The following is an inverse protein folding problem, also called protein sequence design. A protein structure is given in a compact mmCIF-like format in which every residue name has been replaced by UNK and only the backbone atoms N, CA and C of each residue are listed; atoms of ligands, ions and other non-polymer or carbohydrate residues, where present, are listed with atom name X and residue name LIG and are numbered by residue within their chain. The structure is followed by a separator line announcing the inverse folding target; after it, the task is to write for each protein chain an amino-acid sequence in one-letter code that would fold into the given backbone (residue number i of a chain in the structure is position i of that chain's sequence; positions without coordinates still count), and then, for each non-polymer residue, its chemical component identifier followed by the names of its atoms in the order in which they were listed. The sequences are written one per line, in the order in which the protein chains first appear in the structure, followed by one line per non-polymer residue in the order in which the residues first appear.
data_IF_047481329032
#
_entry.id   IF_047481329032
#
_cell.length_a   1.000
_cell.length_b   1.000
_cell.length_c   1.000
_cell.angle_alpha   90.00
_cell.angle_beta   90.00
_cell.angle_gamma   90.00
#
_symmetry.space_group_name_H-M   'P 1'
#
loop_
_entity.id
_entity.type
_entity.pdbx_description
1 polymer ?
#
# COMPACT_ATOMS: atom_id res chain seq x y z
N UNK A 1 -1.46 -17.38 8.41
CA UNK A 1 -0.77 -16.18 9.29
C UNK A 1 -0.70 -16.60 10.67
N UNK A 2 0.50 -15.77 11.17
CA UNK A 2 0.52 -15.22 12.16
C UNK A 2 1.20 -14.29 12.74
N UNK A 3 0.38 -13.21 13.67
CA UNK A 3 1.41 -11.79 13.86
C UNK A 3 1.58 -12.21 15.47
N UNK A 4 3.09 -11.55 15.62
CA UNK A 4 3.62 -11.87 16.98
C UNK A 4 3.77 -9.82 17.50
N UNK A 5 3.62 -9.33 18.00
CA UNK A 5 4.00 -7.81 18.26
C UNK A 5 5.22 -8.28 19.51
N UNK A 6 6.07 -7.41 19.08
CA UNK A 6 7.98 -7.42 19.79
C UNK A 6 7.27 -6.04 20.87
N UNK A 7 7.28 -4.94 20.24
CA UNK A 7 6.92 -3.82 21.20
C UNK A 7 5.93 -2.65 20.81
N UNK A 8 5.95 -1.79 21.77
CA UNK A 8 4.98 -0.85 21.78
C UNK A 8 5.54 0.59 22.05
N UNK A 9 5.39 1.40 21.46
CA UNK A 9 6.40 2.40 21.83
C UNK A 9 5.80 3.50 23.47
N UNK A 10 6.53 3.47 24.10
CA UNK A 10 6.16 4.58 25.17
C UNK A 10 5.06 5.73 25.05
N UNK A 11 5.43 6.54 24.20
CA UNK A 11 4.99 7.83 24.18
C UNK A 11 4.23 8.27 23.30
N UNK A 12 3.85 6.88 22.23
CA UNK A 12 3.21 7.31 20.98
C UNK A 12 1.90 5.33 21.17
N UNK A 13 1.22 5.63 19.97
CA UNK A 13 0.50 3.80 19.94
C UNK A 13 1.27 3.34 18.74
N UNK A 14 2.81 3.65 18.15
CA UNK A 14 3.40 2.95 17.70
C UNK A 14 4.41 1.37 17.66
N UNK A 15 4.38 0.91 17.04
CA UNK A 15 4.11 -0.50 17.34
C UNK A 15 4.78 -1.79 16.56
N UNK A 16 5.87 -2.45 16.67
CA UNK A 16 6.44 -3.19 15.80
C UNK A 16 6.39 -4.37 16.32
N UNK A 17 6.21 -5.16 15.02
CA UNK A 17 5.81 -6.68 15.16
C UNK A 17 6.63 -7.41 14.13
N UNK A 18 6.10 -8.52 13.98
CA UNK A 18 6.63 -9.83 12.49
C UNK A 18 5.32 -10.12 12.68
N UNK A 19 4.60 -10.51 10.93
CA UNK A 19 3.54 -11.49 10.18
C UNK A 19 4.98 -12.54 9.71
N UNK A 20 4.51 -13.65 9.92
CA UNK A 20 4.71 -15.03 9.29
C UNK A 20 3.97 -15.33 8.49
N UNK A 21 4.32 -15.90 7.36
CA UNK A 21 2.80 -16.09 6.05
C UNK A 21 4.23 -17.35 5.97
N UNK A 22 3.63 -18.30 4.82
CA UNK A 22 4.07 -19.17 3.95
C UNK A 22 5.50 -19.11 3.31
N UNK A 23 5.39 -17.75 2.25
CA UNK A 23 6.56 -16.85 1.70
C UNK A 23 7.52 -16.74 2.16
N UNK A 24 7.41 -16.23 4.00
CA UNK A 24 8.38 -15.45 4.97
C UNK A 24 8.07 -14.99 6.20
N UNK A 25 8.72 -13.85 6.15
CA UNK A 25 8.63 -13.36 7.40
C UNK A 25 8.21 -11.59 6.90
N UNK A 26 7.53 -10.44 7.66
CA UNK A 26 7.41 -9.14 7.29
C UNK A 26 7.48 -8.90 9.00
N UNK A 27 8.66 -7.61 8.65
CA UNK A 27 8.86 -7.11 9.68
C UNK A 27 7.88 -5.48 9.76
N UNK A 28 7.73 -4.97 10.87
CA UNK A 28 6.61 -4.24 10.90
C UNK A 28 6.88 -3.19 11.73
N UNK A 29 6.86 -2.00 11.75
CA UNK A 29 6.26 -1.60 10.29
C UNK A 29 6.77 -1.70 8.45
N UNK A 30 6.23 -1.68 8.06
CA UNK A 30 6.23 -2.09 6.64
C UNK A 30 5.54 -1.20 5.25
N UNK A 31 6.49 -0.86 4.68
CA UNK A 31 6.07 -0.05 3.18
C UNK A 31 6.24 -1.03 2.31
N UNK A 32 4.67 -1.14 1.36
CA UNK A 32 4.47 -2.23 0.27
C UNK A 32 4.85 -1.59 -1.30
N UNK A 33 5.83 -1.84 -1.79
CA UNK A 33 6.06 -1.56 -3.12
C UNK A 33 4.72 -1.82 -3.78
N UNK A 34 4.53 -0.76 -4.81
CA UNK A 34 3.18 -1.49 -5.54
C UNK A 34 3.40 -1.67 -6.87
N UNK A 35 3.30 -3.36 -6.92
CA UNK A 35 3.50 -4.16 -8.32
C UNK A 35 2.38 -4.46 -9.05
N UNK A 36 1.86 -3.29 -9.81
CA UNK A 36 0.57 -2.99 -10.45
C UNK A 36 0.16 -3.76 -11.18
N UNK A 37 1.03 -4.62 -12.25
CA UNK A 37 0.89 -5.97 -12.86
C UNK A 37 1.72 -6.65 -13.23
N UNK A 38 2.31 -7.27 -11.77
CA UNK A 38 3.11 -8.16 -11.29
C UNK A 38 4.54 -7.43 -11.61
N UNK A 39 4.84 -6.29 -11.57
CA UNK A 39 6.16 -5.24 -11.66
C UNK A 39 6.33 -4.05 -10.83
N UNK A 40 7.33 -3.69 -10.01
CA UNK A 40 7.54 -2.85 -9.73
C UNK A 40 7.87 -1.72 -10.78
N UNK A 41 7.68 -1.01 -11.14
CA UNK A 41 7.46 -0.06 -12.58
C UNK A 41 8.98 0.12 -12.55
N UNK A 42 9.89 0.17 -13.44
CA UNK A 42 10.97 0.79 -13.80
C UNK A 42 12.21 0.19 -12.57
N UNK A 43 12.00 -1.12 -12.19
CA UNK A 43 13.00 -1.70 -11.47
C UNK A 43 13.14 -3.31 -11.40
N UNK A 44 14.17 -3.93 -11.94
CA UNK A 44 14.28 -5.18 -12.48
C UNK A 44 14.10 -6.01 -10.79
N UNK A 45 13.32 -7.09 -11.31
CA UNK A 45 13.39 -8.55 -10.14
C UNK A 45 14.76 -8.37 -8.95
N UNK A 46 16.08 -8.36 -9.43
CA UNK A 46 16.94 -8.38 -8.53
C UNK A 46 17.32 -7.19 -7.95
N UNK A 47 17.13 -5.83 -8.40
CA UNK A 47 17.50 -4.48 -7.82
C UNK A 47 16.18 -4.73 -6.85
N UNK A 48 14.87 -5.25 -7.31
CA UNK A 48 13.87 -5.17 -5.86
C UNK A 48 14.26 -6.66 -4.82
N UNK A 49 14.62 -6.69 -4.93
CA UNK A 49 15.18 -8.22 -3.87
C UNK A 49 16.77 -8.48 -2.92
N UNK A 50 17.86 -7.53 -3.83
CA UNK A 50 19.09 -7.24 -3.74
C UNK A 50 19.39 -5.75 -2.88
N UNK A 51 19.08 -4.53 -3.30
CA UNK A 51 18.95 -3.52 -3.20
C UNK A 51 17.98 -2.91 -2.28
N UNK A 52 16.76 -3.18 -2.68
CA UNK A 52 15.13 -2.38 -1.95
C UNK A 52 15.37 -3.26 -1.24
N UNK A 53 15.18 -4.46 -1.05
CA UNK A 53 14.88 -6.03 -0.13
C UNK A 53 13.47 -5.85 0.82
N UNK A 54 12.41 -5.19 -0.02
CA UNK A 54 10.73 -5.36 0.73
C UNK A 54 10.36 -6.83 1.12
N UNK A 55 10.13 -6.99 1.89
CA UNK A 55 9.52 -8.00 2.94
C UNK A 55 8.27 -8.86 1.99
N UNK A 56 7.63 -7.71 1.76
CA UNK A 56 6.39 -7.87 0.81
C UNK A 56 6.15 -6.75 -0.28
N UNK A 57 5.16 -7.30 -1.43
CA UNK A 57 4.70 -5.82 -3.08
C UNK A 57 3.78 -6.29 -2.51
N UNK A 58 3.02 -5.04 -3.24
CA UNK A 58 1.63 -5.34 -3.82
C UNK A 58 0.96 -5.44 -5.12
N UNK A 59 0.69 -6.09 -5.68
CA UNK A 59 -0.21 -6.59 -6.91
C UNK A 59 -1.96 -5.68 -6.92
N UNK A 60 -2.26 -5.41 -8.20
CA UNK A 60 -3.43 -4.59 -8.24
C UNK A 60 -4.37 -5.72 -8.44
N UNK A 61 -5.25 -6.26 -8.21
CA UNK A 61 -6.53 -7.21 -8.39
C UNK A 61 -6.59 -6.88 -9.84
N UNK A 62 -7.64 -5.58 -9.99
CA UNK A 62 -8.10 -5.39 -11.30
C UNK A 62 -7.10 -5.35 -12.22
N UNK A 63 -6.20 -4.69 -12.22
CA UNK A 63 -4.94 -5.10 -13.45
C UNK A 63 -4.61 -6.22 -14.23
N UNK A 64 -4.38 -6.95 -13.03
CA UNK A 64 -3.66 -8.64 -13.11
C UNK A 64 -5.24 -9.21 -13.64
N UNK A 65 -6.51 -8.96 -13.29
CA UNK A 65 -7.45 -9.64 -13.83
C UNK A 65 -7.66 -9.06 -15.08
N UNK A 66 -7.62 -7.58 -15.39
CA UNK A 66 -7.51 -8.06 -16.94
C UNK A 66 -6.33 -8.20 -17.76
N UNK A 67 -5.09 -7.80 -17.46
CA UNK A 67 -3.87 -8.92 -18.26
C UNK A 67 -3.19 -8.58 -16.58
N UNK A 68 -2.26 -9.49 -17.33
CA UNK A 68 -2.37 -11.11 -18.20
C UNK A 68 -3.28 -12.07 -17.83
N UNK A 69 -4.68 -11.48 -17.58
CA UNK A 69 -6.00 -12.50 -16.96
C UNK A 69 -5.60 -13.56 -16.26
N UNK A 70 -6.86 -14.08 -15.32
CA UNK A 70 -6.43 -14.61 -14.69
C UNK A 70 -6.47 -16.34 -15.13
N UNK A 71 -7.12 -16.63 -16.49
CA UNK A 71 -6.44 -18.01 -16.70
C UNK A 71 -4.97 -18.26 -17.57
N UNK A 72 -3.96 -16.98 -17.57
CA UNK A 72 -2.45 -17.33 -17.70
C UNK A 72 -1.80 -17.08 -16.15
N UNK A 73 -2.35 -16.31 -15.20
CA UNK A 73 -1.93 -16.88 -14.00
C UNK A 73 -1.94 -18.02 -13.51
N UNK A 74 -2.75 -18.76 -13.42
CA UNK A 74 -3.66 -19.70 -13.04
C UNK A 74 -2.54 -21.19 -13.71
N UNK A 75 -1.95 -20.92 -15.39
CA UNK A 75 -1.53 -21.78 -15.74
C UNK A 75 -0.28 -21.74 -15.86
N UNK A 76 0.18 -20.12 -15.17
CA UNK A 76 1.76 -20.01 -14.91
C UNK A 76 1.78 -20.62 -13.14
N UNK A 77 0.40 -21.45 -12.62
CA UNK A 77 0.87 -21.60 -10.84
C UNK A 77 0.81 -20.45 -10.41
N UNK A 78 0.22 -19.13 -10.37
CA UNK A 78 -0.07 -18.28 -9.72
C UNK A 78 0.87 -17.36 -10.00
N UNK A 79 0.56 -16.22 -9.08
CA UNK A 79 1.51 -14.88 -9.42
C UNK A 79 3.19 -14.76 -8.89
N UNK A 80 2.99 -15.47 -8.06
CA UNK A 80 5.03 -15.65 -7.32
C UNK A 80 5.75 -16.60 -8.26
N UNK A 81 5.16 -17.64 -9.13
CA UNK A 81 5.58 -18.06 -10.23
C UNK A 81 5.90 -17.33 -11.63
N UNK A 82 5.00 -16.91 -11.85
CA UNK A 82 4.52 -15.95 -13.16
C UNK A 82 5.76 -15.10 -13.04
N UNK A 83 6.00 -14.27 -11.80
CA UNK A 83 6.93 -13.20 -11.49
C UNK A 83 8.08 -13.35 -11.13
N UNK A 84 8.43 -14.73 -11.13
CA UNK A 84 9.40 -15.44 -9.98
C UNK A 84 10.15 -14.33 -9.14
N UNK A 85 8.83 -14.43 -8.01
CA UNK A 85 9.17 -13.36 -6.40
C UNK A 85 8.54 -14.66 -5.71
N UNK A 86 9.62 -14.49 -4.80
CA UNK A 86 9.83 -15.74 -3.65
C UNK A 86 9.29 -15.42 -2.09
N UNK A 87 9.02 -13.70 -2.61
CA UNK A 87 8.89 -13.42 -1.14
C UNK A 87 6.86 -12.65 -1.20
N UNK A 88 6.82 -11.86 0.26
CA UNK A 88 5.03 -12.11 0.11
C UNK A 88 4.64 -10.94 -0.75
N UNK A 89 3.39 -11.33 -1.03
CA UNK A 89 2.59 -10.42 -2.15
C UNK A 89 1.41 -10.13 -1.07
N UNK A 90 0.70 -8.95 -1.39
CA UNK A 90 -0.88 -8.80 -1.15
C UNK A 90 -1.20 -8.43 -2.23
N UNK A 91 -2.49 -8.73 -2.60
CA UNK A 91 -3.38 -8.20 -3.43
C UNK A 91 -4.47 -7.49 -2.55
N UNK A 92 -4.82 -5.96 -3.41
CA UNK A 92 -5.86 -5.25 -3.02
C UNK A 92 -7.26 -5.65 -3.76
N UNK A 93 -8.50 -4.90 -3.36
CA UNK A 93 -9.50 -5.62 -3.45
C UNK A 93 -10.05 -5.19 -5.17
N UNK A 94 -9.29 -4.65 -5.69
CA UNK A 94 -9.33 -4.20 -7.28
C UNK A 94 -10.99 -3.02 -7.03
N UNK A 95 -11.24 -2.45 -6.04
CA UNK A 95 -12.43 -1.87 -6.03
C UNK A 95 -12.28 -0.66 -6.20
N UNK A 96 -11.15 0.12 -5.56
CA UNK A 96 -10.32 1.59 -6.36
C UNK A 96 -10.28 2.04 -7.51
N UNK A 97 -9.85 0.76 -8.11
CA UNK A 97 -9.42 0.86 -9.67
C UNK A 97 -10.73 1.01 -10.35
N UNK A 98 -11.77 0.21 -10.43
CA UNK A 98 -12.84 0.14 -10.70
C UNK A 98 -13.50 1.64 -10.16
N UNK A 99 -13.21 2.16 -9.37
CA UNK A 99 -13.92 3.45 -8.90
C UNK A 99 -13.03 4.48 -9.86
N UNK A 100 -11.98 4.54 -9.51
CA UNK A 100 -10.70 5.54 -10.49
C UNK A 100 -10.29 5.55 -11.80
N UNK A 101 -10.59 4.14 -12.29
CA UNK A 101 -10.66 4.28 -13.59
C UNK A 101 -11.43 4.03 -14.47
N UNK A 102 -12.57 3.85 -14.10
CA UNK A 102 -13.86 3.47 -14.87
C UNK A 102 -15.29 4.41 -14.82
N UNK A 103 -14.58 5.46 -16.02
CA UNK A 103 -15.96 6.41 -16.12
C UNK A 103 -17.49 6.10 -16.08
N UNK A 104 -17.72 5.24 -16.76
CA UNK A 104 -18.89 4.29 -16.79
C UNK A 104 -19.11 3.03 -16.00
N UNK A 105 -19.39 3.47 -14.55
CA UNK A 105 -19.49 2.09 -13.40
C UNK A 105 -20.81 2.47 -12.76
N UNK A 106 -21.33 1.14 -12.91
CA UNK A 106 -22.77 1.19 -11.99
C UNK A 106 -22.31 -0.03 -10.97
N UNK A 107 -23.04 0.87 -9.79
CA UNK A 107 -22.45 0.08 -8.10
C UNK A 107 -24.12 -0.45 -7.97
N UNK A 108 -24.32 -1.67 -7.65
CA UNK A 108 -25.65 -2.08 -7.25
C UNK A 108 -25.24 -3.15 -5.68
N UNK A 109 -25.78 -3.35 -5.40
CA UNK A 109 -25.73 -4.63 -4.35
C UNK A 109 -25.11 -5.68 -4.47
N UNK A 110 -25.23 -6.28 -6.17
CA UNK A 110 -24.87 -7.48 -6.85
C UNK A 110 -23.64 -7.76 -6.50
N UNK A 111 -22.89 -5.97 -6.80
CA UNK A 111 -21.61 -5.95 -6.88
C UNK A 111 -21.49 -4.51 -8.13
N UNK A 112 -20.26 -3.94 -8.86
CA UNK A 112 -19.81 -3.34 -9.68
C UNK A 112 -19.57 -3.38 -11.30
N UNK A 113 -20.51 -3.41 -12.20
CA UNK A 113 -20.37 -3.41 -13.60
C UNK A 113 -19.20 -2.02 -13.61
N UNK A 114 -18.51 -2.55 -15.01
CA UNK A 114 -17.39 -1.60 -15.20
C UNK A 114 -17.40 -2.19 -16.30
N UNK A 115 -16.41 -1.22 -17.07
CA UNK A 115 -16.08 -0.91 -18.41
C UNK A 115 -14.51 -0.78 -18.28
N UNK A 116 -13.70 -2.20 -19.20
CA UNK A 116 -12.11 -2.47 -18.83
C UNK A 116 -11.96 -0.92 -19.79
N UNK A 117 -10.66 -0.18 -18.96
CA UNK A 117 -10.19 0.97 -19.81
C UNK A 117 -8.82 0.85 -20.43
N UNK A 118 -8.71 -0.85 -20.75
CA UNK A 118 -7.85 -1.31 -21.88
C UNK A 118 -8.51 -1.27 -23.24
N UNK A 119 -9.48 -1.75 -23.43
CA UNK A 119 -10.35 -2.23 -24.46
C UNK A 119 -11.98 -2.19 -24.91
N UNK A 120 -12.37 -1.55 -23.55
CA UNK A 120 -13.63 -0.97 -23.56
C UNK A 120 -14.58 -2.22 -23.06
N UNK A 121 -14.02 -3.43 -23.28
CA UNK A 121 -15.16 -4.79 -22.44
C UNK A 121 -15.87 -4.59 -21.31
N UNK A 122 -17.19 -5.19 -21.22
CA UNK A 122 -17.73 -4.72 -20.37
C UNK A 122 -17.08 -6.11 -18.97
N UNK A 123 -17.60 -6.03 -17.69
CA UNK A 123 -17.07 -6.84 -16.65
C UNK A 123 -17.96 -6.85 -15.23
N UNK A 124 -17.79 -7.79 -14.62
CA UNK A 124 -18.94 -7.77 -13.57
C UNK A 124 -18.04 -7.82 -12.28
N UNK A 125 -17.47 -7.26 -11.34
CA UNK A 125 -17.19 -7.51 -9.94
C UNK A 125 -18.38 -7.72 -8.95
N UNK A 126 -18.31 -9.06 -8.53
CA UNK A 126 -19.22 -9.37 -7.15
C UNK A 126 -18.20 -9.81 -5.82
N UNK A 127 -18.43 -9.51 -4.60
CA UNK A 127 -17.87 -10.24 -3.62
C UNK A 127 -17.29 -11.80 -4.17
N UNK A 128 -18.38 -12.33 -4.52
CA UNK A 128 -17.73 -13.70 -4.73
C UNK A 128 -16.20 -13.90 -5.95
N UNK A 129 -16.74 -13.54 -7.16
CA UNK A 129 -15.94 -13.43 -8.35
C UNK A 129 -14.48 -12.67 -8.31
N UNK A 130 -14.43 -11.65 -7.16
CA UNK A 130 -13.57 -11.02 -6.88
C UNK A 130 -12.59 -12.26 -5.68
N UNK A 131 -13.29 -12.93 -5.10
CA UNK A 131 -12.50 -13.64 -4.49
C UNK A 131 -11.87 -14.80 -4.89
N UNK A 132 -12.72 -15.68 -5.96
CA UNK A 132 -12.30 -16.74 -7.18
C UNK A 132 -10.88 -15.96 -7.86
N UNK A 133 -11.11 -14.97 -7.95
CA UNK A 133 -9.62 -14.21 -8.81
C UNK A 133 -8.94 -13.56 -7.77
N UNK A 134 -9.25 -13.35 -6.94
CA UNK A 134 -7.55 -13.33 -6.16
C UNK A 134 -7.05 -14.72 -5.50
N UNK A 135 -8.05 -15.77 -4.99
CA UNK A 135 -7.14 -17.33 -5.22
C UNK A 135 -6.88 -17.43 -6.45
N UNK A 136 -7.57 -17.30 -7.53
CA UNK A 136 -6.20 -17.50 -8.58
C UNK A 136 -5.16 -16.61 -8.85
N UNK A 137 -5.26 -15.74 -8.53
CA UNK A 137 -3.63 -14.68 -8.79
C UNK A 137 -2.77 -15.34 -8.00
N UNK A 138 -3.13 -15.45 -6.45
CA UNK A 138 -2.34 -16.71 -5.50
C UNK A 138 -1.42 -15.90 -4.70
N UNK A 139 -1.94 -14.24 -3.90
CA UNK A 139 -0.91 -13.87 -3.01
C UNK A 139 -1.35 -13.97 -1.72
N UNK A 140 -0.06 -14.01 -0.74
CA UNK A 140 -0.70 -14.24 0.72
C UNK A 140 -1.56 -13.83 1.11
N UNK A 141 -1.83 -12.22 1.04
CA UNK A 141 -2.72 -11.62 1.58
C UNK A 141 -3.56 -11.18 0.65
N UNK A 142 -5.03 -11.41 0.71
CA UNK A 142 -6.03 -10.82 0.00
C UNK A 142 -6.90 -10.06 0.89
N UNK A 143 -7.73 -9.04 0.39
CA UNK A 143 -8.78 -8.07 0.69
C UNK A 143 -9.68 -8.34 0.13
N UNK A 144 -11.03 -8.73 1.09
CA UNK A 144 -12.04 -8.10 1.15
C UNK A 144 -12.53 -7.30 -0.02
N UNK A 145 -13.52 -7.47 -0.57
CA UNK A 145 -13.99 -6.44 -1.87
C UNK A 145 -14.95 -5.63 -1.07
N UNK A 146 -14.79 -4.01 -1.53
CA UNK A 146 -15.50 -3.07 -0.77
C UNK A 146 -15.51 -1.74 -2.33
N UNK A 147 -16.55 -1.07 -0.84
CA UNK A 147 -16.65 0.47 -1.99
C UNK A 147 -16.21 1.53 -1.08
N UNK A 148 -14.99 2.31 -2.25
CA UNK A 148 -14.42 3.26 -1.64
C UNK A 148 -15.45 4.75 -1.73
N UNK A 149 -15.83 5.39 -0.97
CA UNK A 149 -16.82 6.17 -1.00
C UNK A 149 -15.74 7.64 -1.73
N UNK A 150 -16.24 8.00 -2.35
CA UNK A 150 -15.73 9.19 -3.29
C UNK A 150 -15.26 10.50 -1.74
N UNK A 151 -14.44 11.63 -2.02
CA UNK A 151 -14.39 12.59 -1.07
C UNK A 151 -14.62 13.96 -1.70
N UNK A 152 -14.99 14.63 -1.57
CA UNK A 152 -16.07 15.17 -0.31
C UNK A 152 -16.95 13.99 -0.66
N UNK A 153 -18.15 13.63 0.18
CA UNK A 153 -19.64 12.61 0.17
C UNK A 153 -20.40 13.24 1.06
N UNK A 154 -21.34 13.01 0.91
CA UNK A 154 -22.69 13.14 1.87
C UNK A 154 -22.86 12.06 3.16
N UNK A 155 -23.09 12.44 4.17
CA UNK A 155 -23.32 11.12 5.51
C UNK A 155 -23.83 10.35 4.73
N UNK A 156 -25.37 10.60 4.16
CA UNK A 156 -26.18 9.09 3.66
C UNK A 156 -25.43 8.49 2.48
N UNK A 157 -24.60 8.92 2.03
CA UNK A 157 -24.10 8.18 0.86
C UNK A 157 -22.97 7.24 1.51
N UNK A 158 -22.05 7.76 2.27
CA UNK A 158 -21.21 7.75 2.99
C UNK A 158 -21.60 6.34 4.05
N UNK A 159 -22.44 6.29 4.16
CA UNK A 159 -23.28 5.11 5.59
C UNK A 159 -23.72 4.24 4.85
N UNK A 160 -24.72 4.51 3.46
CA UNK A 160 -25.05 3.04 2.54
C UNK A 160 -23.74 2.47 2.28
N UNK A 161 -22.79 3.27 1.55
CA UNK A 161 -21.83 2.60 0.92
C UNK A 161 -20.71 1.61 2.01
N UNK A 162 -20.71 1.85 3.38
CA UNK A 162 -20.05 1.15 4.31
C UNK A 162 -21.08 -0.11 4.91
N UNK A 163 -22.34 -0.16 4.76
CA UNK A 163 -23.14 -0.80 5.00
C UNK A 163 -23.32 -1.66 4.12
N UNK A 164 -23.50 -1.43 2.83
CA UNK A 164 -22.83 -2.65 0.87
C UNK A 164 -21.33 -3.10 1.73
N UNK A 165 -20.70 -2.27 2.05
CA UNK A 165 -19.10 -2.89 1.99
C UNK A 165 -19.20 -4.39 3.35
N UNK A 166 -20.05 -4.01 4.31
CA UNK A 166 -19.96 -4.84 5.33
C UNK A 166 -21.20 -6.42 4.98
N UNK A 167 -22.21 -5.94 3.98
CA UNK A 167 -22.82 -7.16 3.43
C UNK A 167 -21.89 -7.69 2.19
N UNK A 168 -21.39 -7.03 1.60
CA UNK A 168 -20.21 -7.53 0.60
C UNK A 168 -19.07 -8.62 1.16
N UNK A 169 -18.74 -8.10 2.40
CA UNK A 169 -17.54 -8.36 3.53
C UNK A 169 -18.35 -10.05 3.79
N UNK A 170 -19.68 -10.60 4.15
CA UNK A 170 -20.31 -11.57 4.61
C UNK A 170 -20.13 -12.52 3.53
N UNK A 171 -20.76 -11.51 1.97
CA UNK A 171 -20.43 -13.03 1.19
C UNK A 171 -18.89 -13.20 0.46
N UNK A 172 -18.10 -12.42 1.01
CA UNK A 172 -16.81 -12.92 0.91
C UNK A 172 -16.12 -13.84 1.21
N UNK A 173 -16.34 -13.64 2.92
CA UNK A 173 -16.25 -14.71 4.05
C UNK A 173 -17.11 -16.22 3.77
N UNK A 174 -18.25 -16.06 3.08
CA UNK A 174 -18.83 -17.56 2.61
C UNK A 174 -18.06 -17.95 1.19
N UNK A 175 -17.91 -17.38 0.33
CA UNK A 175 -17.37 -18.05 -0.88
C UNK A 175 -15.76 -18.41 -0.32
N UNK A 176 -15.23 -18.00 0.13
CA UNK A 176 -13.66 -18.39 1.15
C UNK A 176 -14.38 -19.97 1.88
N UNK A 177 -15.13 -19.63 2.59
CA UNK A 177 -15.55 -20.90 3.33
C UNK A 177 -15.65 -22.27 2.41
N UNK A 178 -16.59 -21.74 1.74
CA UNK A 178 -16.97 -22.90 0.46
C UNK A 178 -15.91 -23.72 -1.02
N UNK A 179 -14.88 -22.23 -0.67
CA UNK A 179 -14.06 -22.75 -1.83
C UNK A 179 -12.46 -23.15 -1.50
N UNK A 180 -11.78 -24.13 -2.38
CA UNK A 180 -10.28 -24.36 -1.83
C UNK A 180 -9.65 -23.43 -2.18
N UNK A 181 -8.21 -23.56 -1.26
CA UNK A 181 -7.35 -23.14 -1.60
C UNK A 181 -6.61 -23.71 -3.05
N UNK A 182 -6.16 -22.81 -4.33
CA UNK A 182 -5.64 -23.05 -5.39
C UNK A 182 -4.43 -23.57 -5.38
N UNK A 183 -3.49 -22.83 -4.42
CA UNK A 183 -1.98 -23.39 -4.53
C UNK A 183 -1.72 -23.98 -3.08
N UNK A 184 -0.67 -24.38 -3.30
CA UNK A 184 -0.62 -25.17 -1.64
C UNK A 184 0.30 -24.20 -0.22
N UNK A 185 0.12 -23.08 -0.89
CA UNK A 185 0.38 -22.39 0.50
C UNK A 185 -0.86 -21.58 0.81
N UNK A 186 -0.93 -21.23 2.07
CA UNK A 186 -2.19 -20.04 3.20
C UNK A 186 -2.47 -18.99 2.30
N UNK A 187 -3.66 -18.39 1.81
CA UNK A 187 -4.05 -17.39 1.55
C UNK A 187 -4.62 -16.65 2.88
N UNK A 188 -4.38 -15.31 3.23
CA UNK A 188 -4.90 -14.96 4.74
C UNK A 188 -5.87 -13.51 4.35
N UNK A 189 -6.88 -13.53 4.23
CA UNK A 189 -7.94 -12.40 4.37
C UNK A 189 -8.14 -11.40 5.20
N UNK A 190 -8.05 -10.18 4.67
CA UNK A 190 -8.11 -9.09 5.18
C UNK A 190 -9.30 -7.79 5.33
N UNK A 191 -10.30 -8.04 6.17
CA UNK A 191 -11.06 -7.25 6.20
C UNK A 191 -11.27 -5.38 6.25
N UNK A 192 -12.12 -4.72 5.52
CA UNK A 192 -11.64 -3.20 4.95
C UNK A 192 -12.16 -2.17 6.02
N UNK A 193 -11.84 -1.83 6.72
CA UNK A 193 -12.94 0.06 7.44
C UNK A 193 -13.13 0.46 6.54
N UNK A 194 -14.82 1.32 6.23
CA UNK A 194 -14.75 2.03 5.80
C UNK A 194 -15.56 2.85 6.47
N UNK A 195 -15.86 3.96 5.89
CA UNK A 195 -16.99 5.24 6.49
C UNK A 195 -16.55 6.49 6.25
N UNK A 196 -16.14 7.02 4.97
CA UNK A 196 -15.39 8.46 4.85
C UNK A 196 -15.01 8.91 5.90
N UNK A 197 -15.39 10.21 5.97
CA UNK A 197 -14.57 11.24 7.15
C UNK A 197 -15.20 11.41 7.98
N UNK A 198 -16.31 10.50 8.36
CA UNK A 198 -17.33 10.51 9.31
C UNK A 198 -16.92 9.71 10.62
N UNK A 199 -16.55 10.04 11.63
CA UNK A 199 -16.32 9.26 13.14
C UNK A 199 -17.19 8.21 13.38
N UNK A 200 -18.45 8.66 13.35
CA UNK A 200 -19.65 7.39 14.04
C UNK A 200 -19.64 6.42 13.44
N UNK A 201 -19.40 6.42 11.60
CA UNK A 201 -19.49 5.71 10.57
C UNK A 201 -17.99 4.89 10.61
N UNK A 202 -17.04 5.71 10.93
CA UNK A 202 -15.78 5.02 10.99
C UNK A 202 -15.43 3.74 12.57
N UNK A 203 -16.39 4.42 13.15
CA UNK A 203 -16.73 3.53 14.73
C UNK A 203 -17.35 2.59 14.66
N UNK A 204 -18.82 2.68 14.29
CA UNK A 204 -19.54 1.72 13.73
C UNK A 204 -18.79 0.40 12.78
N UNK A 205 -17.71 1.02 11.89
CA UNK A 205 -17.67 -0.22 10.74
C UNK A 205 -15.90 -0.73 11.43
N UNK A 206 -15.55 0.00 11.97
CA UNK A 206 -14.28 -0.67 12.84
C UNK A 206 -15.12 -1.47 13.60
N UNK A 207 -15.85 -1.71 14.52
CA UNK A 207 -16.74 -2.26 15.83
C UNK A 207 -17.02 -3.85 14.71
N UNK A 208 -17.67 -3.48 13.43
CA UNK A 208 -18.32 -4.92 12.57
C UNK A 208 -16.92 -5.53 12.44
N UNK A 209 -15.54 -4.56 11.50
CA UNK A 209 -14.75 -5.67 11.01
C UNK A 209 -14.08 -6.12 12.00
N UNK A 210 -13.68 -5.16 13.51
CA UNK A 210 -12.89 -6.04 14.70
C UNK A 210 -13.83 -7.41 15.29
N UNK A 211 -15.18 -7.15 14.99
CA UNK A 211 -15.99 -8.74 15.53
C UNK A 211 -15.90 -9.70 14.63
N UNK A 212 -15.35 -9.81 13.26
CA UNK A 212 -15.33 -10.97 12.12
C UNK A 212 -14.44 -11.48 12.52
N UNK A 213 -12.95 -10.97 13.42
CA UNK A 213 -11.97 -12.01 14.00
C UNK A 213 -10.83 -12.34 12.85
N UNK A 214 -11.06 -11.87 11.91
CA UNK A 214 -9.87 -11.87 10.73
C UNK A 214 -8.39 -11.95 11.29
N UNK A 215 -7.78 -12.56 10.72
CA UNK A 215 -5.95 -12.50 10.64
C UNK A 215 -5.34 -11.01 11.29
N UNK A 216 -6.14 -10.25 10.27
CA UNK A 216 -5.52 -8.66 10.07
C UNK A 216 -6.86 -7.62 9.67
N UNK A 217 -6.74 -6.45 9.84
CA UNK A 217 -7.43 -5.56 8.86
C UNK A 217 -6.95 -4.66 8.38
N UNK A 218 -7.58 -4.49 7.53
CA UNK A 218 -7.33 -2.53 6.48
C UNK A 218 -8.21 -1.91 7.02
N UNK A 219 -7.79 -0.37 6.75
CA UNK A 219 -8.43 0.61 6.66
C UNK A 219 -8.60 1.87 5.22
N UNK A 220 -9.37 1.63 4.66
CA UNK A 220 -9.81 1.93 3.21
C UNK A 220 -10.76 3.56 3.37
N UNK A 221 -11.08 4.00 1.93
CA UNK A 221 -11.69 5.08 2.13
C UNK A 221 -10.96 6.03 2.54
N UNK A 222 -9.52 6.22 3.17
CA UNK A 222 -8.74 7.68 3.38
C UNK A 222 -7.75 8.11 2.50
N UNK A 223 -6.97 9.17 2.47
CA UNK A 223 -5.83 9.50 1.59
C UNK A 223 -6.54 9.22 -0.22
N UNK A 224 -7.51 9.83 -0.58
CA UNK A 224 -8.72 9.95 -1.63
C UNK A 224 -8.85 11.34 -1.65
N UNK A 225 -8.36 12.14 -1.16
CA UNK A 225 -8.29 13.87 -1.16
C UNK A 225 -8.53 14.76 0.05
N UNK A 226 -8.88 13.91 1.16
CA UNK A 226 -8.88 14.90 2.35
C UNK A 226 -7.79 15.38 2.83
N UNK A 227 -7.79 16.62 3.98
CA UNK A 227 -6.64 16.84 4.43
C UNK A 227 -5.88 15.96 5.38
N UNK A 228 -4.79 15.74 5.63
CA UNK A 228 -3.73 15.02 6.78
C UNK A 228 -4.33 15.18 7.73
N UNK A 229 -4.75 15.78 8.40
CA UNK A 229 -5.14 16.32 9.69
C UNK A 229 -7.03 15.26 10.09
N UNK A 230 -7.48 15.01 8.78
CA UNK A 230 -8.76 14.48 8.95
C UNK A 230 -8.47 13.13 8.68
N UNK A 231 -7.74 12.98 7.80
CA UNK A 231 -7.08 11.58 7.80
C UNK A 231 -6.48 11.04 9.11
N UNK A 232 -5.74 11.36 9.88
CA UNK A 232 -5.17 11.05 11.09
C UNK A 232 -5.98 10.73 11.76
N UNK A 233 -7.30 11.68 12.29
CA UNK A 233 -8.34 11.96 13.33
C UNK A 233 -8.75 10.02 13.05
N UNK A 234 -9.43 10.16 11.77
CA UNK A 234 -10.00 8.79 11.25
C UNK A 234 -9.33 7.53 11.46
N UNK A 235 -8.19 7.72 11.10
CA UNK A 235 -7.14 6.51 11.59
C UNK A 235 -7.04 6.51 13.48
N UNK A 236 -7.06 7.12 13.77
CA UNK A 236 -7.16 7.36 15.44
C UNK A 236 -8.63 6.94 15.66
N UNK A 237 -9.40 7.21 15.48
CA UNK A 237 -10.97 6.39 15.65
C UNK A 237 -10.70 5.05 15.63
N UNK A 238 -10.34 5.07 14.08
CA UNK A 238 -10.36 3.04 14.04
C UNK A 238 -9.40 2.70 14.76
N UNK A 239 -8.10 2.98 15.14
CA UNK A 239 -7.08 2.26 15.92
C UNK A 239 -7.39 2.01 16.94
N UNK A 240 -7.93 2.92 17.85
CA UNK A 240 -8.39 2.29 19.14
C UNK A 240 -9.48 1.22 19.36
N UNK A 241 -9.82 1.15 18.41
CA UNK A 241 -10.92 0.17 18.00
C UNK A 241 -10.30 -1.77 17.82
N UNK A 242 -9.52 -1.48 16.48
CA UNK A 242 -9.28 -2.52 16.14
C UNK A 242 -8.10 -3.42 16.92
N UNK A 243 -8.35 -4.64 17.10
CA UNK A 243 -7.84 -5.79 18.17
C UNK A 243 -5.92 -5.32 17.89
N UNK A 244 -5.22 -5.28 19.14
CA UNK A 244 -4.06 -4.90 19.59
C UNK A 244 -3.09 -6.24 18.88
N UNK A 245 -4.01 -7.30 18.90
CA UNK A 245 -2.75 -8.47 18.67
C UNK A 245 -3.06 -9.22 16.79
N UNK A 246 -3.61 -8.03 16.01
CA UNK A 246 -3.64 -8.00 14.70
C UNK A 246 -3.09 -6.83 13.97
N UNK A 247 -2.36 -7.66 12.72
CA UNK A 247 -1.58 -6.26 12.00
C UNK A 247 -2.86 -4.94 11.36
N UNK A 248 -2.42 -4.02 11.18
CA UNK A 248 -3.53 -3.17 10.50
C UNK A 248 -2.77 -2.26 9.34
N UNK A 249 -3.33 -2.13 8.47
CA UNK A 249 -2.72 -1.81 6.84
C UNK A 249 -3.86 -0.32 6.52
N UNK A 250 -2.95 0.81 6.37
CA UNK A 250 -3.80 1.85 6.29
C UNK A 250 -3.57 2.02 4.65
N UNK A 251 -4.54 1.82 3.63
CA UNK A 251 -4.55 1.54 2.45
C UNK A 251 -4.28 2.91 1.37
N UNK A 252 -3.59 2.76 0.85
CA UNK A 252 -2.65 4.01 -0.05
C UNK A 252 -1.97 5.24 0.49
N UNK A 253 -1.83 4.64 1.47
CA UNK A 253 -0.53 6.41 2.31
C UNK A 253 1.06 6.09 1.85
N UNK A 254 1.35 6.76 1.55
CA UNK A 254 1.25 7.82 1.13
C UNK A 254 2.81 8.81 1.34
N UNK A 255 2.85 10.00 1.42
CA UNK A 255 3.93 10.68 1.89
C UNK A 255 4.58 10.34 2.57
N UNK A 256 6.18 10.49 3.03
CA UNK A 256 7.06 9.99 3.94
C UNK A 256 6.50 10.38 5.33
N UNK A 257 5.71 11.84 5.37
CA UNK A 257 5.32 12.41 6.98
C UNK A 257 4.18 11.65 7.50
N UNK A 258 3.36 11.39 6.19
CA UNK A 258 2.12 10.75 6.61
C UNK A 258 1.90 9.55 7.00
N UNK A 259 3.19 8.57 6.70
CA UNK A 259 3.63 7.53 7.03
C UNK A 259 3.93 7.27 8.38
N UNK A 260 4.89 8.41 9.39
CA UNK A 260 5.33 8.54 10.06
C UNK A 260 4.11 8.60 11.46
N UNK A 261 3.58 9.83 10.35
CA UNK A 261 2.33 10.17 11.78
C UNK A 261 1.54 8.75 11.78
N UNK A 262 1.18 8.51 10.59
CA UNK A 262 -0.11 6.81 10.78
C UNK A 262 0.68 5.93 11.88
N UNK A 263 2.09 5.65 11.56
CA UNK A 263 2.79 4.76 12.70
C UNK A 263 2.63 5.48 14.03
N UNK A 264 2.79 6.69 14.38
CA UNK A 264 2.48 6.92 15.74
C UNK A 264 1.15 6.64 16.27
N UNK A 265 -0.27 6.29 15.22
CA UNK A 265 -1.22 5.92 15.39
C UNK A 265 -1.46 4.17 15.89
N UNK A 266 -0.63 3.91 15.34
CA UNK A 266 -0.46 2.04 15.37
C UNK A 266 -0.95 1.54 14.37
N UNK A 267 -0.60 2.16 13.19
CA UNK A 267 -0.62 1.42 11.80
C UNK A 267 0.85 0.78 11.93
N UNK A 268 0.34 -0.50 10.94
CA UNK A 268 1.62 -1.45 10.97
C UNK A 268 2.10 -1.62 9.05
N UNK A 269 1.47 -1.39 8.27
CA UNK A 269 0.98 -1.46 7.06
C UNK A 269 1.22 -0.49 6.32
N UNK A 270 1.41 -0.15 4.98
CA UNK A 270 1.44 0.82 4.34
C UNK A 270 1.69 0.62 2.68
N UNK A 271 0.86 1.34 1.70
CA UNK A 271 1.03 0.94 -0.01
C UNK A 271 1.57 2.65 -0.17
N UNK A 272 1.87 2.50 -1.22
CA UNK A 272 1.51 3.97 -2.14
C UNK A 272 2.27 4.31 -3.88
N UNK A 273 1.64 3.98 -4.31
CA UNK A 273 2.49 4.61 -6.22
C UNK A 273 3.28 5.82 -5.40
N UNK A 274 3.15 6.67 -4.90
CA UNK A 274 4.33 7.66 -4.74
C UNK A 274 5.74 7.71 -5.01
N UNK A 275 6.28 6.80 -4.12
CA UNK A 275 7.70 6.81 -4.45
C UNK A 275 8.24 6.34 -5.84
N UNK A 276 7.70 5.31 -6.43
CA UNK A 276 7.59 5.38 -8.08
C UNK A 276 6.80 6.22 -8.82
N UNK A 277 6.05 6.53 -8.61
CA UNK A 277 5.57 7.56 -9.33
C UNK A 277 6.18 9.07 -9.59
N UNK A 278 6.18 9.59 -8.35
CA UNK A 278 7.48 10.67 -8.32
C UNK A 278 8.64 10.45 -8.84
N UNK A 279 9.11 9.53 -7.74
CA UNK A 279 10.76 9.37 -9.08
C UNK A 279 10.76 9.44 -10.22
N UNK A 280 9.67 8.45 -10.96
CA UNK A 280 9.41 8.59 -12.53
C UNK A 280 9.51 10.25 -13.09
N UNK A 281 8.52 10.77 -12.25
CA UNK A 281 8.55 12.41 -12.32
C UNK A 281 9.32 13.07 -11.89
N UNK A 282 10.18 12.84 -11.24
CA UNK A 282 11.78 14.02 -10.82
C UNK A 282 11.88 14.32 -9.70
N UNK A 283 10.40 13.98 -8.98
CA UNK A 283 10.62 13.64 -7.30
C UNK A 283 11.41 12.76 -6.94
N UNK A 284 12.19 13.92 -5.78
CA UNK A 284 12.95 12.68 -4.65
C UNK A 284 12.49 12.90 -3.35
N UNK A 285 12.86 12.10 -2.82
CA UNK A 285 12.47 11.99 -1.54
C UNK A 285 14.05 11.52 -0.14
N UNK A 286 14.30 12.77 0.75
CA UNK A 286 15.25 12.25 1.46
C UNK A 286 14.87 12.89 2.91
N UNK A 287 15.62 12.03 3.60
CA UNK A 287 15.68 12.88 5.10
C UNK A 287 15.67 14.17 5.08
N UNK A 288 16.45 14.96 4.74
CA UNK A 288 16.41 16.40 4.93
C UNK A 288 15.34 17.27 4.26
N UNK A 289 14.35 16.74 3.36
CA UNK A 289 12.96 16.77 2.64
C UNK A 289 13.20 16.48 1.08
N UNK A 290 12.62 16.98 0.07
CA UNK A 290 12.21 16.78 -1.27
C UNK A 290 13.58 17.43 -2.42
N UNK A 291 13.38 17.02 -3.12
CA UNK A 291 14.04 17.27 -4.06
C UNK A 291 13.37 17.35 -5.71
N UNK A 292 13.21 18.38 -6.34
CA UNK A 292 12.52 18.37 -7.37
C UNK A 292 13.73 18.12 -8.56
N UNK A 293 14.09 17.10 -8.96
CA UNK A 293 15.46 17.55 -10.13
C UNK A 293 15.69 17.52 -11.02
N UNK A 294 14.19 18.02 -11.82
CA UNK A 294 14.57 19.13 -12.92
C UNK A 294 14.75 20.54 -12.98
N UNK A 295 14.91 21.06 -11.46
CA UNK A 295 15.16 22.57 -11.13
C UNK A 295 16.51 22.74 -11.51
N UNK A 296 17.21 24.24 -12.02
CA UNK A 296 17.86 24.66 -12.91
C UNK A 296 18.84 24.31 -11.77
N UNK A 297 18.95 24.80 -10.66
CA UNK A 297 20.51 24.75 -9.58
C UNK A 297 20.82 23.51 -9.85
N UNK A 298 20.24 21.99 -9.68
CA UNK A 298 20.87 20.88 -10.26
C UNK A 298 21.80 20.63 -11.27
N UNK A 299 22.05 21.91 -12.35
CA UNK A 299 22.44 21.63 -13.43
C UNK A 299 23.94 20.81 -13.36
N UNK A 300 24.96 21.93 -12.58
CA UNK A 300 26.25 21.79 -12.22
C UNK A 300 26.64 21.13 -10.63
N UNK A 301 25.83 20.84 -10.05
CA UNK A 301 25.58 20.26 -8.87
C UNK A 301 26.11 18.58 -8.97
N UNK A 302 27.49 18.08 -8.81
CA UNK A 302 28.66 16.91 -9.34
C UNK A 302 28.07 16.59 -7.76
N UNK A 303 27.82 16.63 -6.79
CA UNK A 303 27.49 16.24 -5.38
C UNK A 303 26.53 14.44 -5.97
N UNK A 304 26.64 13.84 -4.40
CA UNK A 304 25.96 12.75 -4.51
C UNK A 304 24.33 13.23 -4.43
N UNK A 305 23.37 11.99 -4.96
CA UNK A 305 22.13 12.15 -5.12
C UNK A 305 21.42 12.14 -3.78
N UNK A 306 21.84 11.48 -2.51
CA UNK A 306 21.48 11.73 -0.86
C UNK A 306 23.14 11.16 -0.17
N UNK A 307 23.52 12.26 0.46
CA UNK A 307 23.83 11.71 1.42
C UNK A 307 23.95 11.05 2.64
N UNK A 308 22.84 10.43 2.87
CA UNK A 308 22.85 9.15 3.70
C UNK A 308 22.64 8.04 2.92
N UNK A 309 23.55 7.81 1.80
CA UNK A 309 23.86 6.14 0.71
C UNK A 309 22.89 5.44 1.17
N UNK A 310 21.92 5.59 1.35
CA UNK A 310 20.34 4.24 1.53
C UNK A 310 20.49 3.46 0.47
N UNK A 311 21.24 3.77 -0.94
CA UNK A 311 20.85 2.84 -2.14
C UNK A 311 22.21 3.54 -3.03
N UNK A 312 23.11 2.05 -3.72
CA UNK A 312 24.19 2.31 -4.42
C UNK A 312 23.57 3.64 -5.76
N UNK A 313 22.89 3.89 -6.21
CA UNK A 313 22.45 4.78 -6.95
C UNK A 313 22.88 6.29 -6.27
N UNK A 314 22.51 6.44 -5.30
CA UNK A 314 22.92 7.54 -4.62
C UNK A 314 23.98 8.50 -4.30
N UNK A 315 25.17 6.79 -4.17
CA UNK A 315 26.70 7.13 -4.24
C UNK A 315 27.18 7.32 -6.28
N UNK A 316 26.59 6.48 -6.88
CA UNK A 316 26.59 6.38 -8.41
C UNK A 316 26.26 7.36 -9.04
N UNK A 317 25.95 8.26 -8.92
CA UNK A 317 25.42 9.03 -9.81
C UNK A 317 25.04 10.71 -9.04
N UNK A 318 25.58 11.52 -9.53
CA UNK A 318 25.47 13.00 -9.58
C UNK A 318 24.04 13.69 -9.29
N UNK A 319 23.53 14.90 -8.99
CA UNK A 319 22.16 15.10 -9.11
C UNK A 319 22.56 16.01 -10.77
N UNK A 320 23.52 16.51 -11.12
CA UNK A 320 23.67 16.76 -12.49
C UNK A 320 23.70 15.58 -13.26
N UNK A 321 24.05 15.01 -13.24
CA UNK A 321 23.51 13.88 -14.10
C UNK A 321 22.49 13.50 -14.20
N UNK A 322 22.22 13.07 -12.89
CA UNK A 322 20.19 12.92 -12.96
C UNK A 322 19.31 14.02 -13.41
N UNK A 323 19.52 15.48 -13.51
CA UNK A 323 19.01 15.90 -14.18
C UNK A 323 19.44 16.33 -15.44
N UNK A 324 20.35 15.96 -15.96
CA UNK A 324 20.57 15.79 -17.80
C UNK A 324 19.60 14.84 -18.17
N UNK A 325 19.31 13.30 -17.38
CA UNK A 325 18.60 12.19 -17.80
C UNK A 325 17.61 12.68 -18.05
N UNK A 326 16.54 13.23 -16.88
CA UNK A 326 15.21 13.79 -17.23
C UNK A 326 14.97 14.56 -17.97
N UNK A 327 16.32 15.80 -18.26
CA UNK A 327 16.63 17.13 -19.44
C UNK A 327 15.56 16.41 -21.01
N UNK A 328 16.77 15.04 -21.24
CA UNK A 328 16.53 14.18 -22.37
C UNK A 328 15.62 12.98 -22.51
N UNK A 329 14.96 13.15 -21.16
CA UNK A 329 14.14 12.01 -21.21
C UNK A 329 14.77 10.93 -21.40
N UNK A 330 15.31 10.42 -20.81
CA UNK A 330 16.38 8.79 -21.00
C UNK A 330 15.58 8.12 -19.52
N UNK A 331 15.34 6.70 -19.82
CA UNK A 331 15.04 5.97 -19.07
C UNK A 331 15.41 5.78 -17.81
N UNK A 332 16.98 5.31 -17.60
CA UNK A 332 17.97 5.51 -16.78
C UNK A 332 17.45 6.27 -15.47
N UNK A 333 17.24 7.85 -15.97
CA UNK A 333 16.66 8.73 -15.24
C UNK A 333 15.81 8.29 -14.26
N UNK A 334 14.56 7.63 -14.65
CA UNK A 334 13.34 7.34 -14.17
C UNK A 334 13.58 6.22 -13.31
N UNK A 335 14.66 5.14 -13.90
CA UNK A 335 14.94 3.66 -12.90
C UNK A 335 15.56 4.54 -11.68
N UNK A 336 16.46 5.44 -11.47
CA UNK A 336 17.36 5.71 -10.57
C UNK A 336 17.13 6.47 -9.60
N UNK A 337 15.72 7.49 -10.19
CA UNK A 337 15.34 8.01 -8.97
C UNK A 337 13.98 7.12 -8.42
N UNK A 338 13.20 5.69 -9.09
CA UNK A 338 12.86 5.28 -8.52
C UNK A 338 12.82 4.15 -7.45
N UNK A 339 14.11 3.52 -7.85
CA UNK A 339 14.85 2.98 -6.72
C UNK A 339 15.68 3.39 -5.39
N UNK A 340 16.07 4.93 -5.56
CA UNK A 340 16.25 6.42 -4.78
C UNK A 340 15.05 6.30 -3.61
N UNK A 341 13.69 6.32 -3.76
CA UNK A 341 12.50 6.42 -3.44
C UNK A 341 12.60 5.62 -2.87
N UNK A 342 12.24 4.50 -3.38
CA UNK A 342 11.97 2.79 -2.67
C UNK A 342 12.72 2.80 -1.65
N UNK A 343 14.26 2.85 -2.21
CA UNK A 343 15.04 2.80 -1.00
C UNK A 343 14.58 3.28 0.67
N UNK A 344 14.37 4.71 -0.07
CA UNK A 344 14.38 5.25 1.22
C UNK A 344 13.17 5.38 2.22
N UNK A 345 11.46 4.77 1.08
CA UNK A 345 10.47 4.49 1.75
C UNK A 345 10.59 3.42 3.00
N UNK A 346 11.43 2.54 2.76
CA UNK A 346 12.11 1.22 2.94
C UNK A 346 12.49 1.56 3.96
N UNK A 347 13.96 2.28 4.14
CA UNK A 347 14.76 2.93 5.16
C UNK A 347 14.05 3.10 6.42
N UNK A 348 12.92 4.48 5.74
CA UNK A 348 12.28 5.41 6.76
C UNK A 348 11.14 4.39 7.78
N UNK A 349 10.56 3.24 7.26
CA UNK A 349 9.82 2.34 7.96
C UNK A 349 10.36 1.51 8.70
N UNK A 350 12.12 1.06 8.37
CA UNK A 350 12.75 -0.05 9.11
C UNK A 350 13.35 0.94 10.15
N UNK A 351 13.92 2.59 10.60
CA UNK A 351 14.60 3.42 11.32
C UNK A 351 13.21 3.55 12.65
N UNK A 352 12.08 3.46 11.58
CA UNK A 352 11.03 3.71 12.56
C UNK A 352 10.52 2.55 13.08
N UNK A 353 11.11 1.53 12.66
CA UNK A 353 10.69 0.10 13.99
C UNK A 353 12.26 0.10 14.65
N UNK A 354 13.11 0.30 14.46
CA UNK A 354 14.26 0.46 15.21
C UNK A 354 13.94 1.97 16.43
N UNK A 355 13.61 2.33 16.19
CA UNK A 355 13.01 3.54 16.88
C UNK A 355 12.31 3.09 18.31
N UNK A 356 10.83 2.43 17.58
CA UNK A 356 9.86 2.11 18.21
C UNK A 356 10.58 0.72 19.35
N UNK A 357 11.40 -0.32 19.06
CA UNK A 357 12.17 -0.77 19.48
C UNK A 357 13.31 -0.43 20.65
N UNK A 358 13.54 0.63 20.68
CA UNK A 358 14.56 1.54 21.70
C UNK A 358 13.18 2.40 22.47
N UNK A 359 12.34 2.37 22.21
CA UNK A 359 11.62 3.33 23.09
C UNK A 359 11.63 4.80 22.58
N UNK A 360 12.24 5.55 21.74
CA UNK A 360 12.32 6.66 21.29
C UNK A 360 11.41 6.96 20.46
N UNK A 361 10.93 6.44 19.78
CA UNK A 361 10.18 6.61 18.32
C UNK A 361 9.60 8.36 18.13
N UNK A 362 9.05 8.34 19.32
CA UNK A 362 8.48 9.92 19.47
C UNK A 362 9.09 11.14 19.14
N UNK A 363 10.26 10.69 19.70
CA UNK A 363 11.28 12.13 19.72
C UNK A 363 12.21 11.91 18.55
N UNK A 364 12.69 10.94 17.92
CA UNK A 364 13.05 10.58 16.63
C UNK A 364 12.09 11.03 15.10
N UNK A 365 10.45 11.23 15.60
CA UNK A 365 9.51 11.26 14.46
C UNK A 365 9.57 12.44 14.42
N UNK A 366 9.45 13.09 15.68
CA UNK A 366 9.27 14.68 15.99
C UNK A 366 10.52 15.37 14.72
N UNK A 367 11.69 14.99 15.17
CA UNK A 367 12.83 15.39 14.53
C UNK A 367 12.48 15.26 13.01
N UNK A 368 12.36 13.72 12.92
CA UNK A 368 12.45 13.41 10.92
C UNK A 368 11.13 14.31 10.44
N UNK A 369 10.38 14.04 10.74
CA UNK A 369 8.89 15.14 10.25
C UNK A 369 9.40 16.53 9.97
N UNK A 370 9.92 16.67 10.63
CA UNK A 370 10.34 18.65 10.74
C UNK A 370 11.37 18.87 9.88
N UNK A 371 12.56 17.69 9.54
CA UNK A 371 13.14 17.58 8.44
C UNK A 371 13.04 17.46 7.13
N UNK A 372 12.27 16.44 6.79
CA UNK A 372 11.31 15.90 5.66
C UNK A 372 10.28 17.25 5.31
N UNK A 373 9.64 18.03 5.77
CA UNK A 373 9.31 19.14 5.29
C UNK A 373 9.96 20.09 4.53
N UNK A 374 10.75 20.00 4.22
CA UNK A 374 11.74 21.00 3.76
C UNK A 374 11.67 20.45 2.24
N UNK A 375 11.87 21.49 1.72
CA UNK A 375 12.09 21.19 0.23
C UNK A 375 13.54 22.31 -0.63
N UNK A 376 14.42 20.86 -0.56
CA UNK A 376 15.60 21.46 -0.93
C UNK A 376 16.09 21.97 -2.79
#
# INVERSE_FOLDING_TARGET
MQFDLKATDTSTLARAGTITTDHGVIETPIFMPVGTVGTVKGVHQRELEQDINPDVILGNTYHLYLRPTTTILEKAGGIHKFMNWNRNILTDSGGYQVYSLSANRKIKEEGVKFKSHIDGSYHMFTPENVMEIQRTIGADIIMAFDECAPYPCDYQYAKRSMHMTHRWLERCLTHLDKTPLKYDYRQTFFPIVQGSTYKDLRKQSAEYIASVGAEGNAIGGLSVGEPAEEMYEMTAVVTEILPKDKPRYLMGVGTPINILENIALGIDMFDCVMPTRNGRNGMLFTAFGSINIKNKKWVDDFSEIDSMNITWVDTAYSKAYLRHLFTVNEMLGRQIATIHNLGFYLWLVREARKHILAGDFGVWKSKMVKQMDNRL
#
